data_IF_670930479376
#
_entry.id   IF_670930479376
#
_cell.length_a   1.000
_cell.length_b   1.000
_cell.length_c   1.000
_cell.angle_alpha   90.00
_cell.angle_beta   90.00
_cell.angle_gamma   90.00
#
_symmetry.space_group_name_H-M   'P 1'
#
loop_
_entity.id
_entity.type
_entity.pdbx_description
1 polymer ?
#
# COMPACT_ATOMS: atom_id res chain seq x y z
N UNK A 1 -4.88 12.49 22.07
CA UNK A 1 -5.57 11.02 22.15
C UNK A 1 -5.14 9.62 23.14
N UNK A 2 -5.98 8.78 23.64
CA UNK A 2 -5.44 7.72 24.74
C UNK A 2 -5.43 6.62 24.02
N UNK A 3 -4.89 6.65 22.40
CA UNK A 3 -4.50 5.67 21.87
C UNK A 3 -3.10 4.89 22.42
N UNK A 4 -3.67 3.22 21.81
CA UNK A 4 -2.36 2.09 22.31
C UNK A 4 -2.20 2.01 20.65
N UNK A 5 -0.65 1.75 20.66
CA UNK A 5 -0.49 1.94 18.84
C UNK A 5 0.58 0.64 19.16
N UNK A 6 0.20 -0.61 18.45
CA UNK A 6 0.88 -1.63 18.18
C UNK A 6 1.79 -1.60 16.99
N UNK A 7 2.89 -1.50 16.59
CA UNK A 7 3.56 -2.06 15.73
C UNK A 7 4.04 -3.35 15.54
N UNK A 8 3.70 -3.51 14.17
CA UNK A 8 3.82 -5.09 13.54
C UNK A 8 4.84 -4.94 11.92
N UNK A 9 6.07 -5.26 11.86
CA UNK A 9 7.15 -5.42 10.76
C UNK A 9 5.74 -5.98 9.65
N UNK A 10 5.10 -6.60 9.45
CA UNK A 10 4.52 -7.16 8.42
C UNK A 10 4.76 -8.24 7.65
N UNK A 11 6.59 -9.10 8.40
CA UNK A 11 6.89 -9.71 7.80
C UNK A 11 6.10 -11.41 7.94
N UNK A 12 5.32 -11.57 8.68
CA UNK A 12 4.36 -12.63 8.84
C UNK A 12 3.07 -12.14 8.95
N UNK A 13 2.40 -12.76 7.71
CA UNK A 13 0.84 -12.38 7.85
C UNK A 13 0.05 -13.08 8.75
N UNK A 14 0.70 -14.27 9.28
CA UNK A 14 -0.13 -14.67 10.35
C UNK A 14 -0.40 -14.00 12.13
N UNK A 15 1.16 -13.30 11.82
CA UNK A 15 1.19 -12.28 12.97
C UNK A 15 0.83 -11.06 12.66
N UNK A 16 0.44 -10.80 11.92
CA UNK A 16 0.21 -9.21 11.54
C UNK A 16 -1.45 -9.44 11.60
N UNK A 17 -1.80 -10.74 11.21
CA UNK A 17 -3.17 -10.56 11.19
C UNK A 17 -4.23 -10.84 12.82
N UNK A 18 -3.22 -11.78 13.11
CA UNK A 18 -3.44 -11.93 14.85
C UNK A 18 -3.24 -10.31 15.92
N UNK A 19 -2.49 -9.47 15.30
CA UNK A 19 -2.54 -8.17 15.79
C UNK A 19 -3.43 -7.18 15.58
N UNK A 20 -3.76 -7.58 14.37
CA UNK A 20 -5.11 -6.89 13.60
C UNK A 20 -6.35 -7.12 14.24
N UNK A 21 -6.65 -8.41 14.31
CA UNK A 21 -7.72 -8.66 14.73
C UNK A 21 -8.29 -8.09 15.99
N UNK A 22 -7.69 -7.71 16.97
CA UNK A 22 -8.10 -7.21 18.27
C UNK A 22 -7.80 -5.83 18.04
N UNK A 23 -7.26 -5.17 17.24
CA UNK A 23 -7.83 -3.42 17.63
C UNK A 23 -8.89 -3.10 16.71
N UNK A 24 -9.26 -1.70 17.03
CA UNK A 24 -10.10 -0.90 16.20
C UNK A 24 -9.87 -0.50 14.99
N UNK A 25 -8.83 -0.53 14.82
CA UNK A 25 -8.21 -0.13 13.50
C UNK A 25 -6.96 -0.71 13.27
N UNK A 26 -6.73 -1.13 11.84
CA UNK A 26 -5.44 -1.66 11.34
C UNK A 26 -5.06 -0.53 10.10
N UNK A 27 -3.83 -0.21 10.43
CA UNK A 27 -3.04 0.29 9.42
C UNK A 27 -2.27 -0.28 8.44
N UNK A 28 -2.01 -0.68 7.36
CA UNK A 28 -1.22 -1.46 6.56
C UNK A 28 0.03 -0.43 5.83
N UNK A 29 1.24 -0.70 6.01
CA UNK A 29 1.57 0.35 4.82
C UNK A 29 2.75 -0.69 4.42
N UNK A 30 2.11 -0.25 3.00
CA UNK A 30 2.76 -1.02 1.68
C UNK A 30 3.48 -0.35 0.46
N UNK A 31 4.62 -0.62 0.17
CA UNK A 31 6.00 0.04 -0.38
C UNK A 31 6.07 -0.69 -1.06
N UNK A 32 6.50 -0.02 -2.25
CA UNK A 32 7.36 -0.73 -3.63
C UNK A 32 8.66 0.68 -3.20
N UNK A 33 9.90 -0.41 -3.74
CA UNK A 33 11.04 0.37 -4.17
C UNK A 33 11.27 0.65 -5.88
N UNK A 34 11.59 1.76 -6.11
CA UNK A 34 11.84 2.47 -7.29
C UNK A 34 13.35 2.96 -7.38
N UNK A 35 14.38 2.73 -8.30
CA UNK A 35 15.76 4.05 -8.14
C UNK A 35 15.54 4.47 -9.62
N UNK A 36 16.09 5.42 -9.71
CA UNK A 36 16.82 5.59 -11.10
C UNK A 36 17.31 4.40 -11.88
N UNK A 37 17.72 4.72 -13.38
CA UNK A 37 18.24 3.57 -14.55
C UNK A 37 17.76 2.34 -14.20
N UNK A 38 16.91 1.96 -13.30
CA UNK A 38 16.55 0.82 -13.27
C UNK A 38 14.76 0.81 -13.67
N UNK A 39 13.81 -0.26 -14.26
CA UNK A 39 12.44 -0.36 -14.35
C UNK A 39 12.27 -1.56 -13.86
N UNK A 40 11.32 -1.40 -12.66
CA UNK A 40 10.84 -2.45 -12.16
C UNK A 40 10.35 -3.79 -12.54
N UNK A 41 10.63 -4.82 -12.62
CA UNK A 41 9.70 -5.91 -13.22
C UNK A 41 8.46 -6.56 -13.32
N UNK A 42 7.76 -5.73 -12.51
CA UNK A 42 6.22 -5.95 -12.04
C UNK A 42 5.95 -4.44 -11.27
N UNK A 43 4.29 -4.27 -11.56
CA UNK A 43 4.36 -3.07 -10.40
C UNK A 43 2.96 -3.95 -9.36
N UNK A 44 3.25 -5.45 -9.28
CA UNK A 44 3.22 -5.83 -7.87
C UNK A 44 3.89 -5.14 -6.77
N UNK A 45 3.38 -5.25 -5.60
CA UNK A 45 3.84 -4.81 -4.53
C UNK A 45 4.69 -6.49 -4.05
N UNK A 46 6.23 -5.94 -4.00
CA UNK A 46 7.27 -6.84 -3.56
C UNK A 46 7.18 -7.74 -2.40
N UNK A 47 7.77 -8.93 -2.21
CA UNK A 47 7.59 -9.80 -1.35
C UNK A 47 6.21 -10.09 -1.13
N UNK A 48 6.03 -10.23 -0.13
CA UNK A 48 4.49 -10.99 0.63
C UNK A 48 3.69 -9.82 1.29
N UNK A 49 3.43 -8.53 0.55
CA UNK A 49 3.02 -7.03 1.19
C UNK A 49 1.79 -7.58 0.65
N UNK A 50 1.22 -7.78 -0.51
CA UNK A 50 -0.03 -8.47 -0.99
C UNK A 50 -0.98 -9.31 -0.15
N UNK A 51 -0.01 -10.39 0.44
CA UNK A 51 -0.09 -11.55 0.95
C UNK A 51 -1.02 -10.87 2.69
N UNK A 52 -0.01 -10.42 3.18
CA UNK A 52 -0.45 -9.32 4.11
C UNK A 52 -0.84 -8.80 4.57
N UNK A 53 -1.53 -8.08 4.01
CA UNK A 53 -3.05 -6.90 3.59
C UNK A 53 -3.65 -7.84 3.21
N UNK A 54 -4.24 -9.27 2.67
CA UNK A 54 -5.05 -9.80 2.44
C UNK A 54 -5.74 -10.44 3.96
N UNK A 55 -4.66 -11.04 4.63
CA UNK A 55 -4.58 -11.87 5.70
C UNK A 55 -5.33 -10.79 6.69
N UNK A 56 -4.86 -9.58 7.04
CA UNK A 56 -4.84 -8.08 7.70
C UNK A 56 -6.47 -7.86 7.92
N UNK A 57 -6.91 -7.91 6.25
CA UNK A 57 -8.41 -7.45 5.65
C UNK A 57 -9.40 -8.08 5.76
N UNK A 58 -8.84 -9.27 5.86
CA UNK A 58 -9.66 -10.72 6.33
C UNK A 58 -10.05 -10.84 8.07
N UNK A 59 -9.04 -10.17 8.75
CA UNK A 59 -9.09 -10.24 10.23
C UNK A 59 -9.62 -9.14 10.61
N UNK A 60 -9.48 -7.80 10.19
CA UNK A 60 -10.49 -6.67 10.82
C UNK A 60 -10.83 -6.06 9.02
N UNK A 61 -12.01 -5.77 9.47
CA UNK A 61 -13.08 -4.94 7.91
C UNK A 61 -12.27 -3.91 8.24
N UNK A 62 -11.94 -2.74 9.48
CA UNK A 62 -11.58 -1.59 9.62
C UNK A 62 -10.00 -1.41 9.31
N UNK A 63 -9.85 -1.77 8.18
CA UNK A 63 -7.97 -1.75 7.82
C UNK A 63 -8.06 -0.61 6.82
N UNK A 64 -7.22 0.05 6.61
CA UNK A 64 -6.42 0.72 5.63
C UNK A 64 -5.33 1.06 5.32
N UNK A 65 -5.17 0.98 4.34
CA UNK A 65 -3.49 0.56 3.43
C UNK A 65 -3.28 2.48 2.54
N UNK A 66 -2.18 2.42 3.58
CA UNK A 66 -1.22 3.32 2.92
C UNK A 66 -0.27 2.74 1.97
N UNK A 67 -0.27 3.59 0.56
CA UNK A 67 0.89 3.11 -0.21
C UNK A 67 2.32 4.20 -0.54
N UNK A 68 3.11 3.88 -0.17
CA UNK A 68 4.35 3.89 -0.28
C UNK A 68 4.95 3.82 -1.40
N UNK A 69 4.73 4.54 -2.70
CA UNK A 69 4.98 3.39 -3.94
C UNK A 69 5.52 5.05 -4.78
N UNK A 70 6.47 4.71 -5.89
CA UNK A 70 6.60 6.18 -6.68
C UNK A 70 5.56 5.97 -7.81
N UNK A 71 4.83 5.08 -7.95
CA UNK A 71 4.07 4.49 -9.20
C UNK A 71 3.15 4.11 -8.75
N UNK A 72 1.84 3.02 -10.14
CA UNK A 72 0.82 2.92 -9.66
C UNK A 72 1.60 1.44 -9.36
N UNK A 73 0.71 0.69 -8.49
CA UNK A 73 0.97 -0.91 -7.60
C UNK A 73 -0.54 -1.51 -8.23
N UNK A 74 -0.94 -2.58 -8.48
CA UNK A 74 -1.50 -4.26 -8.44
C UNK A 74 -2.04 -3.63 -7.01
N UNK A 75 -3.45 -4.12 -6.76
CA UNK A 75 -4.25 -3.93 -5.91
C UNK A 75 -5.42 -5.59 -5.46
N UNK A 76 -5.40 -6.93 -5.43
CA UNK A 76 -5.85 -7.68 -5.25
C UNK A 76 -7.14 -7.69 -4.60
N UNK A 77 -6.13 -7.45 -3.23
CA UNK A 77 -7.09 -7.33 -2.27
C UNK A 77 -7.51 -5.77 -2.06
N UNK A 78 -8.13 -4.78 -3.00
CA UNK A 78 -8.63 -3.58 -3.08
C UNK A 78 -10.22 -3.50 -2.15
N UNK A 79 -10.77 -4.24 -2.83
CA UNK A 79 -12.29 -4.94 -2.42
C UNK A 79 -12.13 -5.50 -1.25
N UNK A 80 -11.43 -5.96 -0.23
CA UNK A 80 -11.21 -6.49 0.85
C UNK A 80 -11.16 -4.82 1.98
N UNK A 81 -10.91 -4.14 1.45
CA UNK A 81 -9.78 -2.67 2.46
C UNK A 81 -11.24 -1.66 2.11
N UNK A 82 -11.91 -0.95 2.90
CA UNK A 82 -12.78 0.41 3.02
C UNK A 82 -11.74 1.46 2.83
N UNK A 83 -10.44 1.17 2.56
CA UNK A 83 -9.76 2.98 2.36
C UNK A 83 -8.17 2.12 1.69
N UNK A 84 -8.02 3.19 0.78
CA UNK A 84 -6.12 3.11 0.55
C UNK A 84 -6.31 4.54 0.14
N UNK A 85 -5.09 5.20 1.26
CA UNK A 85 -3.92 6.63 0.60
C UNK A 85 -2.79 6.25 0.10
N UNK A 86 -2.37 6.52 -1.42
CA UNK A 86 -1.62 7.25 -1.71
C UNK A 86 -1.14 8.24 -1.33
N UNK A 87 0.03 7.95 -0.89
CA UNK A 87 1.12 8.45 0.18
C UNK A 87 2.26 9.14 -1.34
N UNK A 88 2.64 8.00 -1.57
CA UNK A 88 3.84 8.39 -2.92
C UNK A 88 5.32 8.15 -1.84
N UNK A 89 6.12 9.03 -2.69
CA UNK A 89 7.09 9.26 -1.31
C UNK A 89 7.40 10.69 -0.68
N UNK A 90 6.63 10.68 0.63
CA UNK A 90 6.05 11.65 1.07
C UNK A 90 7.18 12.34 1.90
N UNK A 91 8.25 12.31 1.88
CA UNK A 91 9.26 13.11 2.22
C UNK A 91 9.32 12.93 3.64
N UNK A 92 10.77 13.80 4.18
CA UNK A 92 10.19 14.12 5.76
C UNK A 92 9.45 14.30 6.60
N UNK A 93 8.81 15.24 6.43
CA UNK A 93 7.56 15.05 7.24
C UNK A 93 6.42 14.04 6.90
N UNK A 94 6.80 13.04 6.20
CA UNK A 94 5.10 12.56 4.84
C UNK A 94 4.61 11.62 6.54
N UNK A 95 5.51 11.25 7.13
CA UNK A 95 4.61 10.27 8.80
C UNK A 95 3.45 11.50 9.60
N UNK A 96 3.74 12.92 9.38
CA UNK A 96 2.77 13.77 9.95
C UNK A 96 2.18 14.23 8.86
N UNK A 97 2.43 14.36 7.91
CA UNK A 97 1.13 14.45 6.47
C UNK A 97 0.34 13.33 6.48
N UNK A 98 0.34 12.40 6.52
CA UNK A 98 -0.22 10.70 6.61
C UNK A 98 -1.22 10.72 7.71
N UNK A 99 -0.57 11.33 8.80
CA UNK A 99 -1.57 11.42 10.18
C UNK A 99 -2.47 12.17 9.89
N UNK A 100 -2.59 13.76 9.20
CA UNK A 100 -2.89 14.77 9.58
C UNK A 100 -4.42 14.43 8.82
N UNK A 101 -4.36 13.86 7.45
CA UNK A 101 -4.82 12.90 6.24
C UNK A 101 -5.97 12.30 7.37
N UNK A 102 -5.07 11.26 7.86
CA UNK A 102 -5.87 10.33 8.23
C UNK A 102 -7.19 10.20 9.44
N UNK A 103 -6.62 11.34 10.30
CA UNK A 103 -7.28 12.28 11.46
C UNK A 103 -8.28 13.59 10.79
N UNK A 104 -8.47 13.46 9.62
CA UNK A 104 -9.07 14.46 9.14
C UNK A 104 -8.74 15.97 9.75
N UNK A 105 -7.64 15.95 9.88
CA UNK A 105 -6.91 17.68 9.89
C UNK A 105 -6.54 18.35 8.67
N UNK A 106 -6.66 17.55 7.80
CA UNK A 106 -6.42 17.69 6.31
C UNK A 106 -7.47 17.21 5.72
N UNK A 107 -8.10 17.39 4.23
CA UNK A 107 -8.87 16.96 3.71
C UNK A 107 -8.33 16.46 2.32
N UNK A 108 -8.13 15.25 2.17
CA UNK A 108 -7.21 14.64 1.03
C UNK A 108 -7.61 15.38 0.02
N UNK A 109 -7.26 16.16 -1.08
CA UNK A 109 -7.26 17.04 -1.93
C UNK A 109 -6.66 16.19 -3.27
N UNK A 110 -5.11 15.56 -3.64
CA UNK A 110 -4.88 15.03 -4.40
C UNK A 110 -5.46 14.24 -5.37
N UNK A 111 -5.46 14.89 -6.81
CA UNK A 111 -5.68 13.26 -8.18
C UNK A 111 -4.97 12.88 -8.54
N UNK A 112 -4.82 11.57 -8.94
CA UNK A 112 -3.96 10.64 -10.12
C UNK A 112 -3.50 10.97 -11.07
N UNK A 113 -2.37 11.75 -11.38
CA UNK A 113 -1.56 12.41 -12.20
C UNK A 113 -1.29 11.23 -13.59
N UNK A 114 -1.74 9.76 -13.21
CA UNK A 114 -1.23 8.50 -13.63
C UNK A 114 -1.93 7.78 -13.76
N UNK A 115 -2.46 6.87 -14.62
CA UNK A 115 -3.38 5.96 -14.78
C UNK A 115 -2.98 5.02 -13.71
N UNK A 116 -4.13 4.03 -12.99
CA UNK A 116 -3.74 3.19 -12.29
C UNK A 116 -4.28 1.53 -12.88
N UNK A 117 -3.43 1.19 -13.50
CA UNK A 117 -4.28 -0.57 -14.40
C UNK A 117 -4.69 -0.97 -13.33
N UNK A 118 -5.84 -1.72 -13.37
CA UNK A 118 -6.38 -3.18 -12.69
C UNK A 118 -5.90 -4.16 -12.56
N UNK A 119 -5.24 -4.51 -13.89
CA UNK A 119 -4.31 -5.70 -14.11
C UNK A 119 -3.17 -5.30 -15.09
N UNK A 120 -2.12 -6.16 -14.94
CA UNK A 120 -0.86 -5.62 -16.18
C UNK A 120 -1.49 -5.63 -17.66
N UNK A 121 -1.92 -6.53 -17.88
CA UNK A 121 -2.52 -6.06 -19.53
C UNK A 121 -3.02 -5.87 -19.76
N UNK A 122 -4.22 -5.02 -19.03
CA UNK A 122 -4.75 -3.48 -19.43
C UNK A 122 -3.79 -1.93 -19.71
N UNK A 123 -2.31 -2.23 -18.99
CA UNK A 123 -1.45 -1.32 -19.53
C UNK A 123 -1.57 -0.84 -21.11
N UNK A 124 -0.81 0.29 -21.42
CA UNK A 124 -0.71 0.02 -22.73
C UNK A 124 0.82 -0.76 -23.87
N UNK A 125 1.84 -0.86 -22.17
CA UNK A 125 2.68 -1.65 -22.39
C UNK A 125 3.15 -2.68 -21.30
N UNK A 126 2.17 -3.95 -21.04
CA UNK A 126 2.22 -4.64 -20.35
C UNK A 126 3.34 -5.65 -19.63
N UNK A 127 4.15 -5.58 -20.90
CA UNK A 127 5.70 -6.37 -21.13
C UNK A 127 6.64 -4.96 -21.12
N UNK A 128 7.58 -5.52 -20.40
CA UNK A 128 9.03 -4.43 -19.99
C UNK A 128 9.82 -4.45 -21.13
N UNK A 129 10.40 -3.94 -21.88
CA UNK A 129 11.54 -3.94 -22.71
C UNK A 129 12.51 -4.49 -22.26
N UNK A 130 12.98 -5.59 -22.35
CA UNK A 130 14.55 -5.65 -22.26
C UNK A 130 14.43 -6.56 -20.99
N UNK A 131 13.44 -6.92 -20.37
CA UNK A 131 12.69 -8.31 -19.47
C UNK A 131 12.29 -9.36 -20.10
N UNK A 132 12.33 -9.51 -21.66
CA UNK A 132 11.93 -10.58 -22.54
C UNK A 132 12.66 -11.55 -22.58
N UNK A 133 13.95 -11.18 -22.60
CA UNK A 133 15.29 -11.62 -23.13
C UNK A 133 16.36 -12.63 -22.08
N UNK A 134 15.52 -13.16 -20.91
CA UNK A 134 16.40 -13.95 -20.60
C UNK A 134 15.65 -15.36 -19.96
#
# INVERSE_FOLDING_TARGET
PKARVDFVDGSDPDAAAAAARNADLAIVWATQWTTEAEDPETIDLAGNQNVVIAAVAAANPRTAVVLNTGGPVLMPWLKQVPAVLAAWYPGQRGGEAVARVLFGEVNPSGRLPITFPAAIGQAPRPTVPGFDQV
#
